data_IF_756392478234
#
_entry.id   IF_756392478234
#
_cell.length_a   1.000
_cell.length_b   1.000
_cell.length_c   1.000
_cell.angle_alpha   90.00
_cell.angle_beta   90.00
_cell.angle_gamma   90.00
#
_symmetry.space_group_name_H-M   'P 1'
#
loop_
_entity.id
_entity.type
_entity.pdbx_description
1 polymer ?
#
# COMPACT_ATOMS: atom_id res chain seq x y z
N UNK A 1 20.80 -15.93 -0.71
CA UNK A 1 19.81 -14.66 -1.06
C UNK A 1 19.08 -14.63 0.23
N UNK A 2 18.80 -13.61 0.96
CA UNK A 2 18.08 -13.79 2.17
C UNK A 2 16.54 -13.90 1.62
N UNK A 3 15.56 -13.97 2.49
CA UNK A 3 14.13 -14.10 2.28
C UNK A 3 13.82 -12.33 2.11
N UNK A 4 13.97 -11.65 3.19
CA UNK A 4 13.39 -10.11 3.22
C UNK A 4 14.81 -9.47 1.85
N UNK A 5 15.14 -9.67 1.45
CA UNK A 5 15.99 -9.23 0.39
C UNK A 5 14.77 -9.22 -0.74
N UNK A 6 14.38 -10.34 -1.12
CA UNK A 6 13.41 -10.80 -2.41
C UNK A 6 12.06 -10.09 -2.05
N UNK A 7 11.58 -9.82 -0.32
CA UNK A 7 10.45 -9.39 -0.32
C UNK A 7 10.95 -7.95 -0.46
N UNK A 8 12.15 -7.17 -0.52
CA UNK A 8 12.06 -5.91 -0.76
C UNK A 8 11.83 -5.48 -2.41
N UNK A 9 12.59 -6.57 -3.24
CA UNK A 9 12.49 -6.60 -4.12
C UNK A 9 11.29 -6.63 -5.11
N UNK A 10 10.33 -7.39 -4.53
CA UNK A 10 8.90 -7.79 -5.16
C UNK A 10 8.05 -6.83 -4.80
N UNK A 11 8.31 -5.68 -4.10
CA UNK A 11 7.10 -4.84 -3.71
C UNK A 11 6.88 -3.91 -5.06
N UNK A 12 7.12 -3.86 -6.39
CA UNK A 12 6.92 -3.58 -7.40
C UNK A 12 5.90 -4.28 -8.29
N UNK A 13 6.39 -5.61 -7.98
CA UNK A 13 6.03 -7.00 -8.74
C UNK A 13 4.46 -7.51 -8.52
N UNK A 14 4.48 -7.13 -6.71
CA UNK A 14 3.16 -7.28 -6.15
C UNK A 14 1.88 -6.34 -6.65
N UNK A 15 0.63 -7.58 -6.48
CA UNK A 15 -0.40 -7.03 -7.26
C UNK A 15 -1.35 -6.21 -6.17
N UNK A 16 -0.52 -6.34 -4.85
CA UNK A 16 -1.12 -6.11 -3.41
C UNK A 16 -0.53 -6.15 -2.45
N UNK A 17 -0.21 -5.14 -1.57
CA UNK A 17 0.80 -5.15 -0.55
C UNK A 17 0.09 -4.87 0.55
N UNK A 18 1.08 -5.36 2.09
CA UNK A 18 0.14 -5.15 2.99
C UNK A 18 0.48 -3.73 3.70
N UNK A 19 0.09 -3.26 4.77
CA UNK A 19 -0.06 -1.84 4.92
C UNK A 19 1.40 -1.52 5.21
N UNK A 20 2.16 -1.94 6.12
CA UNK A 20 4.07 -2.12 6.04
C UNK A 20 4.40 -1.62 5.08
N UNK A 21 4.19 -3.21 3.92
CA UNK A 21 4.70 -2.66 2.56
C UNK A 21 4.51 -1.59 1.71
N UNK A 22 3.30 -0.91 1.96
CA UNK A 22 2.91 0.26 1.54
C UNK A 22 3.63 1.48 1.75
N UNK A 23 3.70 0.91 3.30
CA UNK A 23 4.51 2.01 3.71
C UNK A 23 5.99 2.36 3.53
N UNK A 24 6.45 1.20 3.46
CA UNK A 24 7.78 0.91 3.20
C UNK A 24 8.31 1.62 1.62
N UNK A 25 7.20 1.09 0.77
CA UNK A 25 7.31 1.66 -0.80
C UNK A 25 7.18 2.84 -1.21
N UNK A 26 6.03 3.21 -0.31
CA UNK A 26 5.46 4.98 -0.71
C UNK A 26 6.26 5.59 0.18
N UNK A 27 7.37 5.46 1.55
CA UNK A 27 7.67 6.22 2.36
C UNK A 27 6.61 7.40 3.09
N UNK A 28 5.52 6.83 2.98
CA UNK A 28 4.49 7.12 3.86
C UNK A 28 4.14 6.54 5.40
N UNK A 29 3.51 7.02 6.77
CA UNK A 29 4.03 6.56 7.39
C UNK A 29 2.63 5.37 7.81
N UNK A 30 2.47 4.83 8.38
CA UNK A 30 1.56 3.32 8.96
C UNK A 30 0.59 3.89 9.44
N UNK A 31 0.35 4.62 9.89
CA UNK A 31 -0.85 4.97 10.67
C UNK A 31 -1.64 6.02 9.31
N UNK A 32 -0.90 7.25 8.56
CA UNK A 32 -1.57 7.77 7.73
C UNK A 32 -1.80 6.63 6.34
N UNK A 33 -1.33 5.66 6.35
CA UNK A 33 -1.59 4.68 5.18
C UNK A 33 -3.40 4.28 5.86
N UNK A 34 -3.63 3.71 6.86
CA UNK A 34 -4.33 3.36 7.71
C UNK A 34 -5.69 4.03 7.64
N UNK A 35 -5.77 5.49 8.01
CA UNK A 35 -6.47 6.24 7.87
C UNK A 35 -6.77 6.74 6.24
N UNK A 36 -6.02 6.51 5.59
CA UNK A 36 -6.29 6.44 4.17
C UNK A 36 -7.45 5.34 4.00
N UNK A 37 -7.15 3.94 4.14
CA UNK A 37 -7.96 2.97 4.14
C UNK A 37 -9.22 3.08 4.69
N UNK A 38 -9.36 3.77 5.53
CA UNK A 38 -10.81 4.02 6.46
C UNK A 38 -11.89 4.66 5.69
N UNK A 39 -11.32 5.73 4.84
CA UNK A 39 -11.87 6.44 3.72
C UNK A 39 -13.08 5.71 2.92
N UNK A 40 -14.04 6.22 2.53
CA UNK A 40 -15.57 5.67 2.06
C UNK A 40 -15.12 5.76 0.53
N UNK A 41 -14.29 6.75 0.19
CA UNK A 41 -14.15 7.17 -1.03
C UNK A 41 -12.18 6.48 -1.63
N UNK A 42 -12.13 5.82 -0.46
CA UNK A 42 -10.99 5.15 -1.01
C UNK A 42 -10.70 3.98 -1.92
N UNK A 43 -10.32 3.74 -3.08
CA UNK A 43 -10.07 3.37 -4.12
C UNK A 43 -9.09 1.94 -4.47
N UNK A 44 -8.21 2.21 -2.97
CA UNK A 44 -7.09 1.20 -3.06
C UNK A 44 -6.97 0.18 -1.95
N UNK A 45 -8.09 -0.04 -1.28
CA UNK A 45 -8.56 -0.78 -0.28
C UNK A 45 -9.09 -2.22 -1.27
N UNK A 46 -8.27 -3.28 -0.13
CA UNK A 46 -8.74 -4.50 -0.79
C UNK A 46 -8.90 -5.59 0.81
N UNK A 47 -10.26 -5.68 1.09
CA UNK A 47 -10.38 -6.55 2.28
C UNK A 47 -10.11 -7.94 1.90
N UNK A 48 -9.57 -8.69 2.45
CA UNK A 48 -9.63 -10.34 2.44
C UNK A 48 -9.83 -10.88 3.86
N UNK A 49 -10.71 -11.32 4.30
CA UNK A 49 -11.08 -11.83 5.25
C UNK A 49 -11.07 -10.67 6.49
N UNK A 50 -10.30 -10.80 7.38
CA UNK A 50 -10.11 -9.49 8.56
C UNK A 50 -9.16 -8.61 8.11
N UNK A 51 -8.79 -8.70 6.97
CA UNK A 51 -7.25 -8.39 6.51
C UNK A 51 -7.41 -7.29 5.69
N UNK A 52 -6.83 -6.37 5.35
CA UNK A 52 -6.19 -5.05 4.45
C UNK A 52 -5.59 -4.71 3.79
N UNK A 53 -5.58 -5.23 2.57
CA UNK A 53 -4.58 -5.15 1.78
C UNK A 53 -4.31 -3.56 0.82
N UNK A 54 -3.71 -3.37 0.15
CA UNK A 54 -3.21 -2.25 -0.29
C UNK A 54 -2.95 -2.64 -2.26
N UNK A 55 -4.52 -2.22 -2.62
CA UNK A 55 -3.91 -2.38 -4.05
C UNK A 55 -3.19 -1.34 -4.83
N UNK A 56 -1.73 -2.54 -5.39
CA UNK A 56 -0.81 -1.36 -5.55
C UNK A 56 -0.57 -0.40 -6.83
N UNK A 57 -1.34 -1.13 -7.16
CA UNK A 57 -1.35 0.56 -8.89
C UNK A 57 -2.45 1.21 -8.98
N UNK A 58 -3.35 1.06 -7.73
CA UNK A 58 -4.26 2.62 -7.41
C UNK A 58 -4.17 3.13 -6.54
N UNK A 59 -3.17 2.52 -6.02
CA UNK A 59 -2.22 3.35 -4.73
C UNK A 59 -1.46 4.18 -5.45
N UNK A 60 -0.85 3.69 -6.48
CA UNK A 60 0.33 4.62 -6.88
C UNK A 60 -0.43 5.76 -8.11
N UNK A 61 -1.40 5.31 -8.44
CA UNK A 61 -2.36 6.09 -9.49
C UNK A 61 -3.03 7.15 -8.10
N UNK A 62 -3.49 7.01 -6.37
CA UNK A 62 -3.93 8.24 -5.99
C UNK A 62 -2.31 8.82 -6.01
N UNK A 63 -1.38 8.37 -5.43
CA UNK A 63 -0.24 8.82 -5.32
C UNK A 63 0.01 9.70 -6.05
N UNK A 64 -0.01 9.73 -7.27
CA UNK A 64 0.58 10.15 -8.53
C UNK A 64 -0.04 11.63 -8.88
N UNK A 65 -1.52 11.80 -8.84
CA UNK A 65 -2.19 12.96 -8.49
C UNK A 65 -2.70 13.85 -6.92
N UNK A 66 -1.82 13.04 -6.53
CA UNK A 66 -1.98 14.02 -4.63
C UNK A 66 -0.46 15.11 -5.20
N UNK A 67 -0.70 16.29 -4.49
CA UNK A 67 0.38 16.88 -3.81
C UNK A 67 0.69 17.24 -2.53
N UNK A 68 -0.44 16.92 -1.96
CA UNK A 68 -0.70 16.63 -0.46
C UNK A 68 -1.36 15.47 0.29
N UNK A 69 -0.94 15.24 1.21
CA UNK A 69 -1.62 13.76 2.15
C UNK A 69 -2.41 14.31 3.30
#
# INVERSE_FOLDING_TARGET
MTESRLLEMSFYLKLNLTIKEAAAYSNIGINKIEELLKQPTCSFVLYVGNKKLVKRKEFEQYLSKSVEI
#
